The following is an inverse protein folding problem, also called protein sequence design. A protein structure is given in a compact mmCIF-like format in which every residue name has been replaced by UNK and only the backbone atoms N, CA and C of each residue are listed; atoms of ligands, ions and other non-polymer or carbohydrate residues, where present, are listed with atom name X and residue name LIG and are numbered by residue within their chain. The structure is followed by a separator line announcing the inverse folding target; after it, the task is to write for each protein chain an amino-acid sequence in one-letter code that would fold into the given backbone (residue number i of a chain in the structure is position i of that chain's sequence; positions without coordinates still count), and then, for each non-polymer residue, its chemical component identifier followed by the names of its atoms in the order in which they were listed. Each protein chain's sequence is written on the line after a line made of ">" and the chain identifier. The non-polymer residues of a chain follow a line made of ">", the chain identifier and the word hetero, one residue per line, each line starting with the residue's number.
data_IF_664455061439
#
_entry.id   IF_664455061439
#
_cell.length_a   1.000
_cell.length_b   1.000
_cell.length_c   1.000
_cell.angle_alpha   90.00
_cell.angle_beta   90.00
_cell.angle_gamma   90.00
#
_symmetry.space_group_name_H-M   'P 1'
#
loop_
_entity.id
_entity.type
_entity.pdbx_description
1 polymer ?
#
# COMPACT_ATOMS: atom_id res chain seq x y z
N UNK A 1 -16.34 29.16 -21.99
CA UNK A 1 -16.84 28.16 -20.68
C UNK A 1 -17.12 26.46 -21.52
N UNK A 2 -16.16 25.49 -20.99
CA UNK A 2 -16.00 24.52 -21.65
C UNK A 2 -16.60 23.33 -20.99
N UNK A 3 -17.45 23.08 -21.30
CA UNK A 3 -18.72 22.19 -21.24
C UNK A 3 -18.35 20.96 -21.33
N UNK A 4 -17.33 20.28 -20.93
CA UNK A 4 -17.13 19.02 -21.40
C UNK A 4 -17.47 18.18 -19.88
N UNK A 5 -18.64 17.60 -19.19
CA UNK A 5 -18.83 17.29 -18.48
C UNK A 5 -18.66 15.43 -18.58
N UNK A 6 -17.46 15.00 -18.31
CA UNK A 6 -17.15 12.96 -18.56
C UNK A 6 -18.48 12.43 -18.27
N UNK A 7 -18.85 11.88 -19.19
CA UNK A 7 -20.30 10.89 -18.57
C UNK A 7 -20.08 10.23 -17.51
N UNK A 8 -19.19 9.70 -17.05
CA UNK A 8 -18.93 9.31 -15.76
C UNK A 8 -17.67 9.73 -14.98
N UNK A 9 -18.06 10.28 -14.31
CA UNK A 9 -17.12 10.84 -12.88
C UNK A 9 -16.89 9.04 -11.92
N UNK A 10 -15.13 8.12 -12.44
CA UNK A 10 -15.35 7.37 -11.61
C UNK A 10 -14.10 7.89 -10.92
N UNK A 11 -13.94 7.70 -9.75
CA UNK A 11 -13.11 8.01 -8.52
C UNK A 11 -13.59 7.87 -7.15
N UNK A 12 -13.51 7.08 -6.23
CA UNK A 12 -13.60 6.75 -5.22
C UNK A 12 -12.69 5.33 -5.01
N UNK A 13 -11.39 5.81 -4.31
CA UNK A 13 -10.57 4.69 -3.48
C UNK A 13 -9.64 4.04 -4.40
N UNK A 14 -9.23 4.66 -5.69
CA UNK A 14 -7.90 4.28 -6.64
C UNK A 14 -6.79 4.46 -6.25
N UNK A 15 -6.94 5.15 -4.67
CA UNK A 15 -4.84 4.80 -4.40
C UNK A 15 -5.25 3.83 -3.12
N UNK A 16 -4.41 2.88 -3.81
CA UNK A 16 -3.64 2.12 -2.62
C UNK A 16 -2.89 2.22 -1.97
N UNK A 17 -2.96 1.62 -0.44
CA UNK A 17 -2.27 2.29 1.27
C UNK A 17 -1.17 1.74 1.11
N UNK A 18 0.29 2.33 0.17
CA UNK A 18 1.33 1.43 0.54
C UNK A 18 2.25 2.51 1.38
N UNK A 19 3.07 1.67 2.03
CA UNK A 19 4.10 2.57 3.16
C UNK A 19 5.21 3.49 1.93
N UNK A 20 5.68 4.46 2.69
CA UNK A 20 6.65 5.27 2.26
C UNK A 20 7.82 4.02 1.51
N UNK A 21 8.57 3.52 2.33
CA UNK A 21 9.12 2.29 1.51
C UNK A 21 9.00 2.02 0.35
N UNK A 22 7.44 1.22 0.48
CA UNK A 22 7.22 0.48 -0.93
C UNK A 22 7.15 1.25 -2.15
N UNK A 23 6.88 2.71 -1.73
CA UNK A 23 6.65 3.67 -2.74
C UNK A 23 7.99 4.34 -3.50
N UNK A 24 8.76 4.28 -2.26
CA UNK A 24 10.14 4.67 -2.96
C UNK A 24 10.74 3.76 -3.87
N UNK A 25 11.32 2.27 -3.46
CA UNK A 25 10.94 1.17 -4.39
C UNK A 25 10.15 0.74 -5.70
N UNK A 26 9.54 1.95 -6.33
CA UNK A 26 8.55 1.30 -7.12
C UNK A 26 7.09 1.43 -7.24
N UNK A 27 6.87 1.54 -6.07
CA UNK A 27 5.86 1.28 -5.25
C UNK A 27 5.06 -0.57 -5.72
N UNK A 28 6.11 -1.07 -5.21
CA UNK A 28 6.06 -2.75 -4.71
C UNK A 28 4.94 -3.02 -3.74
N UNK A 29 3.99 -4.14 -4.54
CA UNK A 29 2.91 -4.02 -4.00
C UNK A 29 2.27 -5.21 -3.08
N UNK A 30 3.97 -5.33 -2.36
CA UNK A 30 3.72 -6.29 -1.47
C UNK A 30 4.89 -5.65 0.11
N UNK A 31 4.65 -6.02 0.80
CA UNK A 31 5.17 -5.47 2.38
C UNK A 31 6.79 -5.86 1.92
N UNK A 32 8.25 -5.58 2.68
CA UNK A 32 9.23 -5.61 2.70
C UNK A 32 9.25 -5.66 4.25
N UNK A 33 10.03 -6.48 5.19
CA UNK A 33 10.01 -6.99 6.53
C UNK A 33 11.29 -5.50 6.64
N UNK A 34 11.24 -4.75 7.77
CA UNK A 34 10.54 -5.04 8.65
C UNK A 34 9.47 -3.67 8.08
N UNK A 35 8.41 -3.66 8.23
CA UNK A 35 7.48 -2.82 7.74
C UNK A 35 5.99 -2.99 8.23
N UNK A 36 5.51 -2.09 9.30
CA UNK A 36 4.08 -2.34 9.26
C UNK A 36 3.10 -1.43 9.09
N UNK A 37 3.34 -0.20 7.76
CA UNK A 37 2.43 0.39 7.31
C UNK A 37 1.73 -0.37 5.79
N UNK A 38 2.69 -1.22 5.48
CA UNK A 38 2.42 -1.73 3.92
C UNK A 38 1.39 -3.15 4.48
N UNK A 39 0.85 -3.04 5.87
CA UNK A 39 0.00 -4.05 5.97
C UNK A 39 -1.69 -4.03 5.52
N UNK A 40 -1.76 -2.74 4.95
CA UNK A 40 -3.28 -2.78 4.19
C UNK A 40 -2.89 -3.09 2.77
N UNK A 41 -2.12 -2.77 2.34
CA UNK A 41 -1.59 -3.24 0.81
C UNK A 41 -1.66 -5.00 0.84
N UNK A 42 -0.79 -5.54 1.54
CA UNK A 42 -0.06 -6.92 1.67
C UNK A 42 -0.65 -7.34 3.29
N UNK A 43 -1.21 -8.30 3.76
CA UNK A 43 -2.21 -8.44 5.19
C UNK A 43 -0.56 -9.94 5.70
N UNK A 44 -0.02 -10.27 4.56
CA UNK A 44 0.90 -11.44 4.67
C UNK A 44 1.84 -11.64 5.51
N UNK A 45 2.07 -9.76 5.70
CA UNK A 45 3.11 -9.14 6.40
C UNK A 45 3.07 -9.37 7.80
N UNK A 46 2.01 -9.15 8.21
CA UNK A 46 1.51 -9.10 9.77
C UNK A 46 2.10 -10.20 10.68
N UNK A 47 2.10 -11.69 10.28
CA UNK A 47 2.83 -13.04 10.59
C UNK A 47 4.30 -12.45 10.75
N UNK A 48 4.96 -11.62 10.16
CA UNK A 48 6.28 -11.57 10.29
C UNK A 48 6.94 -10.30 10.84
N UNK A 49 6.21 -9.58 11.27
CA UNK A 49 6.25 -8.29 12.02
C UNK A 49 6.25 -8.78 13.20
N UNK A 50 6.71 -8.25 14.06
CA UNK A 50 6.81 -8.33 15.64
C UNK A 50 5.51 -7.86 16.23
N UNK A 51 5.30 -8.69 16.90
CA UNK A 51 3.90 -8.49 18.37
C UNK A 51 4.38 -7.61 19.41
N UNK A 52 3.69 -6.42 19.45
CA UNK A 52 2.60 -5.84 19.08
C UNK A 52 3.16 -4.96 18.56
N UNK A 53 2.50 -4.15 17.07
CA UNK A 53 2.92 -3.21 16.18
C UNK A 53 2.32 -2.19 16.04
N UNK A 54 2.62 -0.82 15.69
CA UNK A 54 1.95 0.29 15.01
C UNK A 54 2.09 1.06 14.30
N UNK A 55 1.69 1.94 13.46
CA UNK A 55 2.20 2.48 12.30
C UNK A 55 0.78 3.74 11.98
N UNK A 56 1.80 4.77 11.47
CA UNK A 56 0.99 5.62 11.03
C UNK A 56 1.67 6.57 9.64
N UNK A 57 1.19 6.52 8.62
CA UNK A 57 1.42 7.45 7.42
C UNK A 57 0.92 8.56 6.92
N UNK A 58 1.34 9.66 6.30
CA UNK A 58 0.66 10.71 5.67
C UNK A 58 1.50 11.04 4.55
N UNK A 59 0.39 10.91 3.82
CA UNK A 59 0.90 10.94 2.07
C UNK A 59 0.26 12.15 1.32
N UNK A 60 0.55 13.73 0.74
CA UNK A 60 0.25 14.51 -0.24
C UNK A 60 0.41 14.48 -1.33
N UNK A 61 -0.58 13.85 -1.92
CA UNK A 61 -0.64 13.71 -3.56
C UNK A 61 -0.58 15.14 -4.57
N UNK A 62 0.42 15.29 -5.42
CA UNK A 62 1.27 16.01 -6.13
C UNK A 62 1.33 17.48 -5.41
N UNK A 63 1.82 16.97 -4.00
CA UNK A 63 2.22 18.32 -3.13
C UNK A 63 0.63 19.18 -2.74
N UNK A 64 -0.62 18.76 -2.86
CA UNK A 64 -1.95 19.60 -2.94
C UNK A 64 -2.25 19.21 -1.25
N UNK A 65 -3.05 19.95 -0.50
CA UNK A 65 -2.72 19.68 0.85
C UNK A 65 -4.91 19.22 0.83
N UNK A 66 -5.18 19.25 -0.28
CA UNK A 66 -6.29 18.78 -0.30
C UNK A 66 -6.47 17.40 -0.85
N UNK A 67 -5.19 16.86 -1.38
CA UNK A 67 -5.29 15.78 -1.55
C UNK A 67 -4.32 14.75 -0.40
N UNK A 68 -4.83 14.99 0.59
CA UNK A 68 -3.98 14.42 1.78
C UNK A 68 -4.80 12.94 1.80
N UNK A 69 -3.79 12.00 2.00
CA UNK A 69 -3.96 10.63 2.80
C UNK A 69 -3.14 10.39 4.11
N UNK A 70 -4.42 10.42 5.31
CA UNK A 70 -3.71 9.68 6.46
C UNK A 70 -3.80 8.31 6.48
N UNK A 71 -3.00 7.42 6.95
CA UNK A 71 -3.05 6.24 7.55
C UNK A 71 -2.64 5.66 8.99
N UNK A 72 -3.38 4.82 9.39
CA UNK A 72 -2.98 3.87 11.27
C UNK A 72 -2.90 2.87 10.86
N UNK A 73 -2.19 1.72 11.45
CA UNK A 73 -2.41 0.42 11.38
C UNK A 73 -2.09 0.01 13.10
N UNK A 74 -2.82 -0.98 13.20
CA UNK A 74 -2.41 -1.47 14.41
C UNK A 74 -2.09 -2.99 14.03
N UNK A 75 -1.76 -3.98 14.98
CA UNK A 75 -1.74 -5.49 14.60
C UNK A 75 -0.78 -6.14 16.07
N UNK A 76 -0.75 -7.63 15.65
CA UNK A 76 -0.09 -8.41 16.23
C UNK A 76 0.12 -9.94 15.56
N UNK A 77 0.58 -10.65 16.08
CA UNK A 77 0.87 -12.38 15.77
C UNK A 77 0.85 -12.71 17.04
N UNK A 78 0.64 -14.17 16.80
CA UNK A 78 0.65 -15.04 18.25
C UNK A 78 0.77 -16.58 16.89
N UNK A 79 2.04 -17.12 17.08
CA UNK A 79 2.01 -18.54 16.31
C UNK A 79 1.91 -18.50 14.94
N UNK A 80 1.21 -19.07 14.14
CA UNK A 80 1.19 -18.68 12.54
C UNK A 80 0.00 -18.04 12.36
N UNK A 81 -0.37 -17.27 13.25
CA UNK A 81 -1.85 -16.40 13.37
C UNK A 81 -1.25 -14.91 13.45
N UNK A 82 -1.92 -13.94 12.44
CA UNK A 82 -1.82 -12.86 12.67
C UNK A 82 -3.05 -11.95 12.82
N UNK A 83 -3.50 -10.74 13.07
CA UNK A 83 -4.93 -9.87 12.94
C UNK A 83 -4.45 -8.78 13.80
N UNK A 84 -4.33 -7.68 12.14
CA UNK A 84 -4.51 -6.07 12.30
C UNK A 84 -5.97 -5.65 12.12
N UNK A 85 -5.99 -4.24 12.32
CA UNK A 85 -6.71 -3.08 12.25
C UNK A 85 -5.82 -1.87 11.10
N UNK A 86 -6.63 -1.21 10.25
CA UNK A 86 -6.12 -0.19 9.80
C UNK A 86 -7.42 0.72 9.35
N UNK A 87 -7.06 1.90 9.38
CA UNK A 87 -7.86 2.84 8.94
C UNK A 87 -7.28 3.58 7.97
N UNK A 88 -7.52 4.13 7.41
CA UNK A 88 -7.05 5.14 6.08
C UNK A 88 -8.20 6.40 5.34
N UNK A 89 -8.14 7.51 5.01
CA UNK A 89 -8.86 8.88 5.72
C UNK A 89 -7.94 9.30 4.12
N UNK A 90 -8.70 10.23 2.93
CA UNK A 90 -8.56 10.55 2.22
C UNK A 90 -8.96 11.28 1.53
N UNK A 91 -8.25 12.91 1.32
CA UNK A 91 -9.46 14.15 1.33
C UNK A 91 -9.14 15.59 1.88
N UNK A 92 -10.39 16.03 1.67
CA UNK A 92 -11.06 16.80 2.19
C UNK A 92 -12.14 17.20 2.65
N UNK A 93 -12.65 17.99 3.92
CA UNK A 93 -13.84 18.71 4.12
C UNK A 93 -15.39 18.05 3.19
N UNK A 94 -14.76 18.59 1.84
CA UNK A 94 -15.70 18.76 0.65
C UNK A 94 -15.94 17.29 0.22
N UNK A 95 -15.13 16.54 0.11
CA UNK A 95 -14.91 15.05 -0.13
C UNK A 95 -14.01 14.17 0.52
N UNK A 96 -14.46 13.36 1.30
CA UNK A 96 -13.74 12.27 1.74
C UNK A 96 -14.00 10.67 1.83
N UNK A 97 -12.64 10.31 1.55
CA UNK A 97 -12.91 8.49 1.71
C UNK A 97 -12.76 7.84 2.99
N UNK A 98 -13.10 7.07 3.32
CA UNK A 98 -12.68 6.81 4.65
C UNK A 98 -12.65 4.70 4.39
N UNK A 99 -11.60 4.58 4.66
CA UNK A 99 -11.32 3.01 4.43
C UNK A 99 -10.57 2.63 5.91
N UNK A 100 -11.49 1.58 6.06
CA UNK A 100 -11.72 0.43 7.68
C UNK A 100 -11.65 -0.91 7.31
N UNK A 101 -10.18 -1.04 7.41
CA UNK A 101 -9.92 -2.66 6.96
C UNK A 101 -9.85 -3.72 8.33
N UNK A 102 -10.12 -5.04 8.20
CA UNK A 102 -9.83 -5.96 9.42
C UNK A 102 -9.04 -6.78 8.44
N UNK A 103 -7.97 -7.55 9.28
CA UNK A 103 -6.51 -8.17 8.51
C UNK A 103 -6.70 -9.48 9.31
N UNK A 104 -6.42 -10.64 8.68
CA UNK A 104 -5.85 -11.84 8.82
C UNK A 104 -4.71 -12.31 8.12
N UNK A 105 -3.64 -12.88 8.64
CA UNK A 105 -2.90 -13.82 7.98
C UNK A 105 -2.80 -15.09 8.58
N UNK A 106 -2.51 -16.14 8.19
CA UNK A 106 -1.79 -17.74 8.42
C UNK A 106 -0.74 -17.69 7.59
N UNK A 107 0.38 -18.25 8.18
CA UNK A 107 1.26 -18.98 7.98
C UNK A 107 1.17 -20.91 7.69
N UNK A 108 1.27 -21.05 6.37
CA UNK A 108 1.44 -22.41 6.34
C UNK A 108 3.05 -22.76 5.86
N UNK A 109 3.93 -23.56 7.45
CA UNK A 109 5.41 -23.63 7.62
C UNK A 109 6.01 -22.28 7.08
N UNK A 110 7.27 -22.58 7.05
CA UNK A 110 7.91 -21.22 6.42
C UNK A 110 7.73 -20.91 4.93
N UNK A 111 6.95 -21.00 4.06
CA UNK A 111 6.98 -20.92 2.48
C UNK A 111 6.02 -20.61 1.96
N UNK A 112 4.89 -20.90 2.70
CA UNK A 112 3.27 -19.97 1.91
C UNK A 112 2.93 -19.14 3.49
N UNK A 113 2.47 -18.03 3.07
CA UNK A 113 1.56 -17.07 3.76
C UNK A 113 0.63 -16.76 3.23
N UNK A 114 -0.89 -16.77 3.91
CA UNK A 114 -2.12 -16.54 3.44
C UNK A 114 -2.64 -14.77 3.86
N UNK A 115 -3.16 -14.09 3.28
CA UNK A 115 -3.67 -12.56 3.93
C UNK A 115 -5.08 -12.68 3.49
N UNK A 116 -5.72 -12.19 4.45
CA UNK A 116 -6.67 -11.59 3.90
C UNK A 116 -7.39 -10.28 4.11
N UNK A 117 -8.14 -9.17 3.52
CA UNK A 117 -8.90 -8.18 4.49
C UNK A 117 -10.31 -7.94 3.87
N UNK A 118 -10.63 -7.51 5.05
CA UNK A 118 -12.32 -6.84 4.60
C UNK A 118 -12.63 -5.60 4.84
N UNK A 119 -12.78 -4.84 3.98
CA UNK A 119 -12.61 -3.30 3.68
C UNK A 119 -13.92 -2.87 3.52
N UNK A 120 -14.17 -2.06 4.66
CA UNK A 120 -15.08 -0.91 4.52
C UNK A 120 -15.12 -0.08 4.48
N UNK A 121 -15.73 0.68 2.88
CA UNK A 121 -15.26 1.80 2.19
C UNK A 121 -16.66 3.16 2.33
N UNK A 122 -15.99 4.09 3.09
CA UNK A 122 -17.19 5.28 3.35
C UNK A 122 -17.01 6.13 2.52
N UNK A 123 -17.72 6.34 1.13
CA UNK A 123 -17.67 7.95 0.70
C UNK A 123 -18.74 8.94 1.23
N UNK A 124 -17.89 10.50 1.47
CA UNK A 124 -18.73 11.29 2.26
C UNK A 124 -18.51 12.26 0.60
N UNK A 125 -19.16 12.97 0.68
CA UNK A 125 -19.40 13.88 -0.11
C UNK A 125 -20.08 15.50 0.89
N UNK A 126 -19.89 16.70 0.67
CA UNK A 126 -20.52 17.86 1.15
C UNK A 126 -21.54 18.20 0.68
N UNK A 127 -22.89 18.52 0.85
CA UNK A 127 -24.28 18.85 0.26
C UNK A 127 -25.08 17.04 -0.46
N UNK A 128 -24.48 15.89 -0.69
CA UNK A 128 -24.77 15.01 -1.58
C UNK A 128 -24.72 13.91 -0.33
N UNK A 129 -24.38 13.89 1.09
CA UNK A 129 -24.36 12.62 1.54
C UNK A 129 -23.42 11.44 1.98
N UNK A 130 -23.60 10.00 2.27
CA UNK A 130 -22.92 9.19 2.40
C UNK A 130 -23.01 8.17 2.01
N UNK A 131 -21.96 7.22 1.27
CA UNK A 131 -22.36 6.01 0.85
C UNK A 131 -21.67 5.19 1.34
N UNK A 132 -21.66 3.71 1.45
CA UNK A 132 -20.97 1.95 1.93
C UNK A 132 -20.49 1.96 0.84
N UNK A 133 -19.31 0.46 1.02
CA UNK A 133 -19.33 -0.51 0.47
C UNK A 133 -18.39 -1.11 1.21
N UNK A 134 -18.82 -2.81 0.98
CA UNK A 134 -17.69 -3.56 1.47
C UNK A 134 -16.97 -4.54 0.43
N UNK A 135 -15.68 -4.30 0.71
CA UNK A 135 -14.72 -5.26 -0.28
C UNK A 135 -13.59 -6.04 0.62
N UNK A 136 -13.08 -6.79 -0.46
CA UNK A 136 -12.05 -7.78 0.30
C UNK A 136 -11.08 -8.04 -0.35
N UNK A 137 -10.12 -8.18 0.57
CA UNK A 137 -8.16 -8.66 -0.38
C UNK A 137 -8.17 -9.82 0.10
N UNK A 138 -7.52 -10.68 -1.20
CA UNK A 138 -7.20 -11.84 -1.25
C UNK A 138 -5.15 -12.18 -1.22
N UNK A 139 -4.30 -12.51 -0.48
CA UNK A 139 -3.09 -12.18 0.08
C UNK A 139 -2.23 -13.47 -0.63
N UNK A 140 -1.67 -14.07 -1.43
CA UNK A 140 -0.51 -15.27 -0.90
C UNK A 140 0.80 -14.65 -1.71
N UNK A 141 1.54 -15.38 -0.50
CA UNK A 141 3.47 -14.70 -0.59
C UNK A 141 3.94 -15.96 -0.03
N UNK A 142 5.01 -15.94 -1.47
CA UNK A 142 5.25 -17.73 -1.13
C UNK A 142 6.75 -17.13 -0.81
N UNK A 143 7.57 -17.94 -0.50
CA UNK A 143 9.32 -17.14 0.00
C UNK A 143 10.07 -18.44 -0.38
N UNK A 144 11.17 -18.50 -1.03
CA UNK A 144 12.03 -19.53 -2.21
C UNK A 144 13.37 -19.21 -1.69
N UNK A 145 13.50 -19.94 -0.31
CA UNK A 145 14.59 -20.07 0.00
C UNK A 145 14.88 -18.77 0.82
N UNK A 146 16.20 -18.38 1.31
CA UNK A 146 16.42 -17.26 1.74
C UNK A 146 16.02 -16.17 0.65
N UNK A 147 16.35 -16.03 -0.58
CA UNK A 147 16.65 -15.14 -1.35
C UNK A 147 15.92 -14.52 -2.63
N UNK A 148 14.41 -15.41 -2.65
CA UNK A 148 13.29 -15.06 -3.16
C UNK A 148 12.21 -14.95 -2.53
N UNK A 149 11.64 -13.97 -2.99
CA UNK A 149 10.04 -13.82 -2.18
C UNK A 149 8.87 -13.51 -3.90
N UNK A 150 8.22 -14.30 -3.79
CA UNK A 150 6.87 -13.83 -5.08
C UNK A 150 5.29 -13.34 -3.81
N UNK A 151 4.55 -12.77 -4.88
CA UNK A 151 3.66 -12.20 -4.42
C UNK A 151 2.46 -11.83 -5.13
N UNK A 152 1.32 -12.67 -5.02
CA UNK A 152 0.24 -12.12 -5.86
C UNK A 152 -1.26 -11.78 -5.15
N UNK A 153 -1.63 -10.58 -5.28
CA UNK A 153 -2.39 -10.19 -4.44
C UNK A 153 -3.92 -9.73 -5.16
N UNK A 154 -4.87 -9.80 -4.80
CA UNK A 154 -6.69 -9.04 -5.21
C UNK A 154 -7.37 -8.42 -4.47
N UNK A 155 -7.33 -7.51 -4.84
CA UNK A 155 -8.26 -6.23 -4.13
C UNK A 155 -9.36 -6.12 -4.80
N UNK A 156 -10.50 -6.11 -4.09
CA UNK A 156 -11.71 -5.98 -4.11
C UNK A 156 -12.86 -7.28 -5.05
N UNK A 157 -12.01 -8.24 -4.72
CA UNK A 157 -12.40 -9.74 -5.54
C UNK A 157 -14.30 -9.70 -5.77
N UNK A 158 -15.10 -9.41 -4.81
CA UNK A 158 -16.04 -9.38 -4.63
C UNK A 158 -16.86 -8.34 -5.34
N UNK A 159 -16.10 -7.52 -6.10
CA UNK A 159 -16.44 -6.16 -7.11
C UNK A 159 -17.61 -5.66 -6.51
N UNK A 160 -17.05 -4.85 -5.23
CA UNK A 160 -17.93 -3.81 -4.54
C UNK A 160 -18.33 -2.99 -5.49
N UNK A 161 -19.97 -1.94 -5.08
CA UNK A 161 -20.33 -1.14 -6.19
C UNK A 161 -20.61 -0.12 -4.83
N UNK A 162 -20.90 1.44 -5.07
CA UNK A 162 -20.55 2.12 -3.98
C UNK A 162 -21.81 3.48 -4.80
N UNK A 163 -22.83 4.15 -4.04
CA UNK A 163 -23.20 4.92 -4.05
C UNK A 163 -24.74 4.21 -4.78
N UNK A 164 -25.46 5.24 -5.19
CA UNK A 164 -26.94 5.64 -6.11
C UNK A 164 -26.81 4.76 -7.23
N UNK A 165 -25.67 5.44 -7.90
CA UNK A 165 -25.21 5.06 -9.45
C UNK A 165 -24.48 4.04 -9.59
N UNK A 166 -24.54 3.58 -8.41
CA UNK A 166 -23.37 1.86 -8.56
C UNK A 166 -22.28 2.03 -8.77
N UNK A 167 -21.63 3.06 -8.52
CA UNK A 167 -19.92 3.00 -9.31
C UNK A 167 -19.54 1.61 -8.63
N UNK A 168 -18.30 1.20 -9.56
CA UNK A 168 -17.54 -0.08 -9.24
C UNK A 168 -16.19 0.61 -8.98
N UNK A 169 -15.94 0.11 -7.58
CA UNK A 169 -14.66 -0.02 -6.88
C UNK A 169 -13.47 -0.59 -7.57
N UNK A 170 -12.32 -0.13 -7.24
CA UNK A 170 -11.06 -0.70 -8.10
C UNK A 170 -10.47 -1.84 -7.86
N UNK A 171 -10.64 -2.73 -9.18
CA UNK A 171 -10.56 -4.47 -9.26
C UNK A 171 -9.51 -4.37 -9.67
N UNK A 172 -8.32 -4.74 -8.50
CA UNK A 172 -6.40 -4.56 -8.94
C UNK A 172 -6.48 -6.04 -8.53
N UNK A 173 -5.25 -6.71 -9.77
CA UNK A 173 -4.62 -7.79 -9.96
C UNK A 173 -3.04 -7.10 -9.69
N UNK A 174 -2.31 -7.79 -8.44
CA UNK A 174 -0.70 -7.75 -8.07
C UNK A 174 0.09 -8.62 -8.32
N UNK A 175 0.94 -8.91 -8.66
CA UNK A 175 1.62 -10.40 -8.91
C UNK A 175 2.93 -9.57 -9.09
N UNK A 176 4.21 -9.71 -8.00
CA UNK A 176 5.93 -9.30 -7.75
C UNK A 176 6.69 -10.43 -7.09
N UNK A 177 7.62 -10.23 -7.84
CA UNK A 177 8.86 -10.69 -7.34
C UNK A 177 9.91 -9.47 -6.89
N UNK A 178 10.64 -10.27 -5.31
CA UNK A 178 11.42 -9.65 -4.84
C UNK A 178 12.82 -10.64 -4.42
N UNK A 179 13.70 -9.82 -5.06
CA UNK A 179 15.16 -10.58 -5.26
C UNK A 179 16.54 -10.15 -3.93
N UNK A 180 16.50 -10.80 -2.97
CA UNK A 180 17.41 -10.68 -2.40
C UNK A 180 19.37 -10.64 -2.97
N UNK A 181 19.75 -10.37 -3.50
CA UNK A 181 20.94 -10.43 -3.85
C UNK A 181 22.06 -10.90 -3.09
N UNK A 182 22.11 -9.82 -1.94
CA UNK A 182 22.96 -10.11 -0.41
C UNK A 182 21.95 -9.23 0.60
N UNK A 183 22.79 -9.02 1.68
CA UNK A 183 22.73 -8.42 2.72
C UNK A 183 22.20 -6.80 2.59
N UNK A 184 22.79 -6.33 1.47
CA UNK A 184 22.54 -5.03 1.00
C UNK A 184 21.84 -4.55 -0.24
N UNK A 185 21.76 -5.40 -0.83
CA UNK A 185 20.98 -4.78 -2.11
C UNK A 185 19.75 -5.84 -2.08
N UNK A 186 18.27 -5.37 -2.05
CA UNK A 186 17.23 -6.01 -2.78
C UNK A 186 16.69 -5.18 -4.05
N UNK A 187 16.05 -6.25 -4.98
CA UNK A 187 15.89 -5.68 -6.50
C UNK A 187 14.24 -5.95 -6.20
N UNK A 188 13.26 -5.77 -6.98
CA UNK A 188 12.08 -5.98 -6.95
C UNK A 188 11.29 -5.90 -8.70
N UNK A 189 10.36 -6.64 -9.39
CA UNK A 189 9.85 -6.27 -10.48
C UNK A 189 8.11 -6.77 -10.10
N UNK A 190 7.24 -6.24 -10.54
CA UNK A 190 5.78 -6.46 -10.54
C UNK A 190 4.92 -5.95 -11.47
N UNK A 191 3.94 -5.94 -11.80
CA UNK A 191 3.28 -5.91 -12.35
C UNK A 191 1.75 -5.87 -11.49
N UNK A 192 1.33 -4.58 -11.95
CA UNK A 192 -0.19 -4.15 -11.36
C UNK A 192 -0.83 -4.13 -12.32
N UNK A 193 -2.61 -4.81 -12.33
CA UNK A 193 -3.19 -5.01 -13.71
C UNK A 193 -4.88 -3.93 -12.28
N UNK A 194 -5.18 -2.93 -12.86
CA UNK A 194 -6.50 -2.62 -12.46
C UNK A 194 -7.37 -2.73 -13.77
N UNK A 195 -8.58 -3.06 -13.26
CA UNK A 195 -9.65 -3.15 -14.39
C UNK A 195 -9.98 -2.39 -15.02
N UNK A 196 -9.65 -0.89 -14.56
CA UNK A 196 -9.84 -0.05 -15.64
C UNK A 196 -8.84 1.20 -15.90
N UNK A 197 -7.42 0.55 -16.02
CA UNK A 197 -6.18 0.94 -16.45
C UNK A 197 -5.22 -0.19 -16.96
N UNK A 198 -4.35 0.83 -17.71
CA UNK A 198 -3.56 0.02 -18.29
C UNK A 198 -2.11 -1.13 -17.46
N UNK A 199 -1.99 -2.07 -17.99
CA UNK A 199 -1.05 -2.75 -17.00
C UNK A 199 -0.01 -1.89 -16.76
N UNK A 200 0.33 -1.66 -15.18
CA UNK A 200 1.66 -1.25 -15.05
C UNK A 200 3.06 -2.17 -14.26
N UNK A 201 3.67 -2.15 -15.09
CA UNK A 201 5.19 -2.55 -14.92
C UNK A 201 5.53 -1.57 -14.03
N UNK A 202 6.36 -2.31 -13.08
CA UNK A 202 7.03 -1.14 -11.87
C UNK A 202 8.13 -2.15 -11.30
N UNK A 203 9.77 -1.34 -11.45
CA UNK A 203 11.37 -1.86 -10.53
C UNK A 203 11.26 -1.08 -9.57
N UNK A 204 11.74 -1.69 -8.63
CA UNK A 204 12.67 -0.69 -7.84
C UNK A 204 13.95 -1.64 -7.22
N UNK A 205 14.75 -1.04 -6.47
CA UNK A 205 15.85 -1.81 -5.77
C UNK A 205 15.82 -1.07 -4.27
N UNK A 206 15.97 -1.68 -3.57
CA UNK A 206 16.26 -1.32 -1.91
C UNK A 206 17.85 -1.27 -1.57
N UNK A 207 18.89 -0.40 -1.27
CA UNK A 207 20.37 -0.11 -0.65
C UNK A 207 20.44 -0.04 0.52
N UNK A 208 20.89 -0.92 1.08
CA UNK A 208 21.09 -0.82 3.14
C UNK A 208 22.64 -0.13 2.89
N UNK A 209 22.75 1.12 3.53
CA UNK A 209 23.36 1.79 2.83
C UNK A 209 24.15 1.14 4.27
N UNK A 210 23.65 1.54 5.60
CA UNK A 210 23.84 1.16 7.02
C UNK A 210 22.99 0.66 7.70
N UNK A 211 22.72 -0.17 9.03
CA UNK A 211 22.44 -0.82 9.10
C UNK A 211 21.17 -0.65 9.91
N UNK A 212 21.10 1.04 10.19
CA UNK A 212 20.01 1.63 10.78
C UNK A 212 19.32 2.61 9.12
N UNK A 213 19.74 2.05 8.33
CA UNK A 213 19.52 2.86 7.10
C UNK A 213 19.57 2.44 5.72
N UNK A 214 17.72 2.55 4.95
CA UNK A 214 17.64 2.22 3.91
C UNK A 214 17.51 3.36 2.94
N UNK A 215 17.89 2.96 1.97
CA UNK A 215 17.79 4.00 0.44
C UNK A 215 16.95 2.95 -0.66
N UNK A 216 15.84 3.80 -1.71
CA UNK A 216 15.49 3.06 -2.21
C UNK A 216 15.02 3.99 -3.49
N UNK A 217 15.29 3.17 -5.13
CA UNK A 217 15.02 4.32 -5.96
C UNK A 217 13.53 3.10 -6.92
N UNK A 218 12.82 3.39 -7.70
CA UNK A 218 12.01 3.29 -8.50
C UNK A 218 11.46 3.73 -9.50
N UNK A 219 11.13 2.91 -10.32
CA UNK A 219 10.32 3.30 -11.80
C UNK A 219 9.45 2.38 -12.08
N UNK A 220 8.26 3.30 -12.15
CA UNK A 220 6.77 3.23 -12.39
C UNK A 220 6.21 3.02 -14.46
N UNK A 221 6.11 2.51 -14.88
CA UNK A 221 6.09 2.47 -16.39
C UNK A 221 5.17 3.82 -16.59
N UNK A 222 3.62 3.25 -15.99
CA UNK A 222 1.80 3.77 -16.26
C UNK A 222 1.71 3.56 -14.66
N UNK A 223 1.35 4.86 -14.84
CA UNK A 223 2.04 6.44 -15.16
C UNK A 223 3.51 6.32 -15.06
N UNK A 224 3.85 6.95 -15.96
CA UNK A 224 5.59 6.90 -15.73
C UNK A 224 6.07 8.19 -14.77
N UNK A 225 6.40 7.18 -13.51
CA UNK A 225 7.13 7.57 -12.76
C UNK A 225 8.36 7.17 -12.35
N UNK A 226 9.24 8.30 -11.16
CA UNK A 226 9.91 7.99 -10.69
C UNK A 226 10.23 8.34 -9.64
N UNK A 227 10.24 7.28 -8.59
CA UNK A 227 10.47 7.12 -7.41
C UNK A 227 11.68 6.76 -5.97
N UNK A 228 11.87 7.63 -5.07
CA UNK A 228 12.89 7.80 -4.55
C UNK A 228 12.37 8.03 -2.79
N UNK A 229 13.58 7.57 -1.68
CA UNK A 229 13.22 7.75 -0.50
C UNK A 229 14.30 6.52 0.24
N UNK A 230 13.24 6.65 1.85
CA UNK A 230 13.94 5.78 2.43
C UNK A 230 13.63 5.18 3.53
N UNK A 231 14.65 4.79 4.33
CA UNK A 231 14.24 4.58 6.12
C UNK A 231 15.10 4.55 6.93
N UNK A 232 14.70 5.19 8.23
CA UNK A 232 16.27 5.28 9.26
C UNK A 232 15.23 4.65 10.51
N UNK A 233 16.22 3.20 10.94
CA UNK A 233 15.91 2.47 12.06
C UNK A 233 16.03 3.44 13.25
N UNK A 234 15.67 3.47 14.26
CA UNK A 234 15.96 3.72 15.81
C UNK A 234 15.07 3.26 16.87
N UNK A 235 15.96 2.66 17.40
CA UNK A 235 15.59 1.39 18.62
C UNK A 235 14.62 0.74 17.86
N UNK A 236 13.17 0.77 18.87
CA UNK A 236 11.63 0.28 18.34
C UNK A 236 11.03 1.20 17.34
N UNK A 237 11.51 2.38 16.55
CA UNK A 237 10.91 3.09 15.26
C UNK A 237 11.27 2.85 14.43
N UNK A 238 10.68 2.85 13.13
CA UNK A 238 11.66 2.91 11.84
C UNK A 238 10.27 4.37 11.54
N UNK A 239 11.35 5.53 10.87
CA UNK A 239 10.73 6.48 10.14
C UNK A 239 11.23 6.48 8.83
N UNK A 240 10.06 6.49 7.83
CA UNK A 240 10.03 6.45 6.16
C UNK A 240 9.83 7.66 6.06
N UNK A 241 9.97 7.71 4.76
CA UNK A 241 10.00 8.91 3.76
C UNK A 241 10.35 8.11 2.37
N UNK A 242 9.33 9.12 1.55
CA UNK A 242 9.43 9.10 -0.32
C UNK A 242 8.76 10.09 -0.90
N UNK A 243 8.92 10.38 -2.62
CA UNK A 243 8.94 10.89 -3.06
C UNK A 243 8.32 9.94 -4.20
N UNK A 244 7.65 10.99 -5.18
CA UNK A 244 7.23 10.36 -6.41
C UNK A 244 6.83 11.58 -7.51
N UNK A 245 7.68 11.39 -8.53
CA UNK A 245 7.78 12.09 -9.47
C UNK A 245 7.07 11.65 -10.68
N UNK A 246 5.87 12.54 -11.08
CA UNK A 246 5.29 12.10 -12.26
C UNK A 246 5.65 13.08 -13.35
N UNK A 247 6.23 12.24 -14.44
CA UNK A 247 7.69 12.60 -15.61
C UNK A 247 6.53 13.47 -16.39
N UNK A 248 5.49 12.88 -16.88
CA UNK A 248 4.24 13.51 -17.56
C UNK A 248 3.41 15.00 -16.89
N UNK A 249 3.78 14.75 -15.76
CA UNK A 249 2.42 15.87 -14.89
C UNK A 249 3.48 17.09 -14.45
N UNK A 250 4.67 16.65 -14.02
CA UNK A 250 6.05 17.87 -13.39
C UNK A 250 5.35 17.84 -11.97
N UNK A 251 4.44 16.51 -11.38
CA UNK A 251 3.61 16.70 -10.44
C UNK A 251 4.76 16.09 -8.96
N UNK A 252 5.25 16.44 -8.12
CA UNK A 252 5.69 15.63 -6.59
C UNK A 252 4.55 14.92 -5.64
N UNK A 253 4.71 13.87 -5.33
CA UNK A 253 3.66 13.45 -4.45
C UNK A 253 4.78 12.92 -2.84
N UNK A 254 4.55 13.35 -1.73
CA UNK A 254 5.66 13.48 -0.84
C UNK A 254 4.89 12.59 0.05
N UNK A 255 5.56 11.46 0.83
CA UNK A 255 5.40 10.73 1.47
C UNK A 255 5.89 10.39 3.18
N UNK A 256 5.35 10.71 3.94
CA UNK A 256 6.12 9.99 5.56
C UNK A 256 5.42 9.37 6.13
N UNK A 257 6.08 8.20 6.61
CA UNK A 257 5.64 7.16 8.19
C UNK A 257 6.47 6.79 8.61
N UNK A 258 5.85 6.59 10.38
CA UNK A 258 6.27 6.33 11.33
C UNK A 258 5.89 4.48 11.75
N UNK A 259 6.44 3.86 11.89
CA UNK A 259 6.19 2.59 12.83
C UNK A 259 6.85 2.08 13.82
N UNK A 260 6.04 1.55 15.27
CA UNK A 260 6.70 0.89 16.12
C UNK A 260 6.82 -0.10 16.04
N UNK A 261 7.71 -0.82 16.70
CA UNK A 261 7.44 -2.23 16.69
C UNK A 261 8.26 -2.89 18.24
N UNK A 262 7.79 -3.64 19.03
CA UNK A 262 8.45 -4.35 20.13
C UNK A 262 9.21 -5.08 19.90
N UNK A 263 10.63 -4.86 20.52
CA UNK A 263 12.02 -4.84 20.81
C UNK A 263 12.05 -5.59 21.93
N UNK A 264 12.29 -6.83 22.84
CA UNK A 264 12.11 -7.27 24.06
C UNK A 264 13.23 -7.12 24.67
#
# INVERSE_FOLDING_TARGET
>A
MVFFYPKQLYGAFESESLSPLQNAAGSIPFSIHPNSLGVLSDPTIISVNRSPFGAGSLNRKFGLKSLTKSLFVVGGNFQDFGVGLGVSRFGNPNYQETLVSILGTKNYKELVQLGISLNMYQLRISNYGQAWAIGSRISIRYTMGAKVETMMSYLNANRPVIGQSKEKLPQVISAGILVRQNEKITGQASLVQDTEFPISVRFGMIYKLLDQMDIAIGKIQQPNIFTTGGCINWKNFRIEFSYLFYADLGFITYQTGINYTHIP
#
